data_IF_839246468295
#
_entry.id   IF_839246468295
#
_cell.length_a   1.000
_cell.length_b   1.000
_cell.length_c   1.000
_cell.angle_alpha   90.00
_cell.angle_beta   90.00
_cell.angle_gamma   90.00
#
_symmetry.space_group_name_H-M   'P 1'
#
loop_
_entity.id
_entity.type
_entity.pdbx_description
1 polymer ?
#
# COMPACT_ATOMS: atom_id res chain seq x y z
N UNK A 1 -34.52 -30.84 4.80
CA UNK A 1 -33.54 -30.55 5.37
C UNK A 1 -32.09 -30.67 4.00
N UNK A 2 -32.27 -30.19 2.96
CA UNK A 2 -31.41 -30.38 1.67
C UNK A 2 -30.74 -29.05 1.11
N UNK A 3 -31.11 -27.58 1.71
CA UNK A 3 -30.89 -26.14 1.43
C UNK A 3 -29.70 -26.00 1.70
N UNK A 4 -28.76 -26.46 2.28
CA UNK A 4 -27.97 -25.77 2.77
C UNK A 4 -26.32 -26.53 2.31
N UNK A 5 -26.64 -27.55 1.25
CA UNK A 5 -25.25 -27.97 0.66
C UNK A 5 -25.30 -27.54 -0.81
N UNK A 6 -26.09 -27.00 -1.79
CA UNK A 6 -26.26 -26.39 -2.74
C UNK A 6 -25.39 -24.80 -2.41
N UNK A 7 -25.91 -24.42 -1.11
CA UNK A 7 -25.51 -22.61 -1.24
C UNK A 7 -23.73 -22.55 -0.95
N UNK A 8 -23.25 -24.16 -0.56
CA UNK A 8 -21.20 -23.86 -0.72
C UNK A 8 -21.12 -24.41 -2.04
N UNK A 9 -21.93 -25.05 -2.52
CA UNK A 9 -21.15 -25.35 -3.84
C UNK A 9 -21.32 -24.22 -4.59
N UNK A 10 -22.57 -23.08 -4.74
CA UNK A 10 -22.28 -21.96 -5.33
C UNK A 10 -21.22 -20.93 -5.56
N UNK A 11 -21.15 -21.18 -4.09
CA UNK A 11 -20.68 -19.93 -3.32
C UNK A 11 -19.23 -20.44 -4.02
N UNK A 12 -18.75 -21.67 -3.63
CA UNK A 12 -17.42 -22.04 -4.80
C UNK A 12 -17.44 -22.00 -6.08
N UNK A 13 -18.16 -22.28 -6.90
CA UNK A 13 -18.01 -21.83 -7.93
C UNK A 13 -18.21 -20.39 -8.46
N UNK A 14 -18.88 -19.41 -8.03
CA UNK A 14 -18.42 -17.78 -7.96
C UNK A 14 -17.24 -17.47 -7.74
N UNK A 15 -16.24 -18.18 -6.51
CA UNK A 15 -15.08 -17.77 -5.61
C UNK A 15 -14.02 -17.81 -6.96
N UNK A 16 -14.43 -19.59 -7.72
CA UNK A 16 -13.32 -20.13 -8.40
C UNK A 16 -13.85 -19.45 -10.06
N UNK A 17 -14.56 -18.99 -10.52
CA UNK A 17 -15.20 -18.04 -11.42
C UNK A 17 -14.76 -16.49 -11.51
N UNK A 18 -13.78 -16.07 -10.13
CA UNK A 18 -13.75 -14.64 -9.81
C UNK A 18 -12.24 -14.36 -9.87
N UNK A 19 -11.81 -16.08 -8.94
CA UNK A 19 -9.83 -16.68 -9.87
C UNK A 19 -9.60 -16.68 -11.11
N UNK A 20 -10.47 -17.23 -11.70
CA UNK A 20 -10.66 -17.24 -13.05
C UNK A 20 -10.46 -15.93 -13.53
N UNK A 21 -11.41 -15.30 -13.54
CA UNK A 21 -11.13 -13.80 -14.10
C UNK A 21 -10.69 -12.91 -13.62
N UNK A 22 -10.02 -12.99 -11.94
CA UNK A 22 -8.76 -12.63 -11.96
C UNK A 22 -7.45 -12.89 -12.63
N UNK A 23 -7.32 -14.01 -12.35
CA UNK A 23 -5.92 -14.33 -12.99
C UNK A 23 -5.84 -13.45 -14.83
N UNK A 24 -7.17 -13.33 -15.89
CA UNK A 24 -7.18 -12.37 -16.66
C UNK A 24 -6.95 -11.25 -16.48
N UNK A 25 -7.57 -10.53 -15.89
CA UNK A 25 -7.38 -8.85 -14.50
C UNK A 25 -6.18 -8.56 -14.81
N UNK A 26 -5.48 -9.66 -13.95
CA UNK A 26 -3.60 -9.50 -13.20
C UNK A 26 -2.82 -9.11 -14.76
N UNK A 27 -3.49 -9.91 -15.61
CA UNK A 27 -2.73 -9.67 -16.87
C UNK A 27 -2.85 -8.53 -17.93
N UNK A 28 -4.64 -7.71 -17.80
CA UNK A 28 -4.29 -7.05 -18.30
C UNK A 28 -3.97 -5.45 -17.41
N UNK A 29 -3.72 -5.65 -15.66
CA UNK A 29 -3.25 -4.47 -15.03
C UNK A 29 -1.90 -4.66 -15.63
N UNK A 30 -1.20 -5.42 -15.39
CA UNK A 30 0.33 -5.71 -16.03
C UNK A 30 0.80 -5.43 -17.17
N UNK A 31 0.06 -5.08 -18.35
CA UNK A 31 0.28 -4.30 -19.23
C UNK A 31 0.56 -3.07 -20.08
N UNK A 32 0.56 -2.57 -18.84
CA UNK A 32 1.27 -1.04 -18.70
C UNK A 32 -0.32 0.15 -19.20
N UNK A 33 -1.34 -0.03 -17.90
CA UNK A 33 -1.53 1.41 -18.26
C UNK A 33 -2.29 2.06 -17.07
N UNK A 34 -2.04 3.13 -16.63
CA UNK A 34 -1.61 3.57 -15.15
C UNK A 34 -2.71 3.50 -14.48
N UNK A 35 -2.76 3.59 -12.93
CA UNK A 35 -3.07 3.87 -11.99
C UNK A 35 -4.84 3.01 -12.10
N UNK A 36 -5.82 2.36 -12.67
CA UNK A 36 -6.78 1.87 -12.66
C UNK A 36 -7.59 1.30 -12.04
N UNK A 37 -9.09 1.40 -11.03
CA UNK A 37 -8.92 0.35 -10.09
C UNK A 37 -9.99 -0.49 -10.92
N UNK A 38 -10.44 -1.20 -10.86
CA UNK A 38 -11.34 -1.96 -11.69
C UNK A 38 -12.86 -2.12 -10.38
N UNK A 39 -14.13 -1.88 -10.61
CA UNK A 39 -15.02 -1.64 -10.25
C UNK A 39 -15.73 -2.73 -10.76
N UNK A 40 -16.32 -3.86 -9.72
CA UNK A 40 -17.07 -5.54 -10.15
C UNK A 40 -17.82 -4.90 -9.28
N UNK A 41 -19.34 -4.89 -9.45
CA UNK A 41 -20.47 -5.55 -8.92
C UNK A 41 -20.85 -6.81 -8.46
N UNK A 42 -20.43 -7.12 -7.49
CA UNK A 42 -21.33 -8.69 -6.90
C UNK A 42 -22.53 -8.69 -6.83
N UNK A 43 -23.36 -9.37 -7.19
CA UNK A 43 -24.78 -9.32 -6.20
C UNK A 43 -24.96 -10.92 -6.06
N UNK A 44 -25.43 -10.84 -4.53
CA UNK A 44 -25.93 -11.69 -3.73
C UNK A 44 -27.07 -11.86 -3.38
N UNK A 45 -27.72 -12.97 -3.61
CA UNK A 45 -29.26 -13.26 -3.86
C UNK A 45 -30.07 -12.19 -4.15
N UNK A 46 -30.29 -11.83 -5.25
CA UNK A 46 -30.82 -11.02 -5.94
C UNK A 46 -31.10 -9.55 -5.47
N UNK A 47 -30.44 -9.11 -4.32
CA UNK A 47 -30.74 -7.36 -3.96
C UNK A 47 -29.66 -6.58 -3.37
N UNK A 48 -28.29 -7.62 -2.77
CA UNK A 48 -26.98 -7.25 -2.50
C UNK A 48 -26.26 -6.77 -3.32
N UNK A 49 -26.18 -5.50 -3.98
CA UNK A 49 -24.75 -5.17 -4.92
C UNK A 49 -23.78 -5.01 -4.01
N UNK A 50 -22.67 -5.54 -3.81
CA UNK A 50 -21.56 -5.07 -3.45
C UNK A 50 -20.60 -4.40 -4.72
N UNK A 51 -20.32 -3.01 -4.89
CA UNK A 51 -19.37 -2.82 -5.18
C UNK A 51 -17.91 -2.85 -4.80
N UNK A 52 -17.32 -3.94 -5.65
CA UNK A 52 -15.96 -4.28 -4.67
C UNK A 52 -15.02 -2.89 -5.86
N UNK A 53 -14.52 -2.05 -5.59
CA UNK A 53 -12.99 -1.39 -6.03
C UNK A 53 -11.59 -2.38 -5.65
N UNK A 54 -11.19 -3.10 -7.21
CA UNK A 54 -9.78 -3.70 -6.96
C UNK A 54 -8.81 -2.65 -7.00
N UNK A 55 -8.16 -2.13 -6.04
CA UNK A 55 -6.91 -1.18 -5.92
C UNK A 55 -6.00 -1.65 -6.45
N UNK A 56 -5.04 -1.15 -7.27
CA UNK A 56 -3.31 -1.46 -7.75
C UNK A 56 -2.68 -1.88 -6.79
N UNK A 57 -2.00 -3.09 -6.49
CA UNK A 57 -0.57 -3.42 -6.12
C UNK A 57 -0.05 -4.63 -6.68
N UNK A 58 1.30 -4.91 -6.67
CA UNK A 58 1.92 -6.11 -7.14
C UNK A 58 1.83 -7.21 -6.80
N UNK A 59 2.09 -7.30 -5.66
CA UNK A 59 1.88 -8.31 -4.82
C UNK A 59 0.31 -9.10 -4.66
N UNK A 60 -0.53 -8.17 -3.70
CA UNK A 60 -1.47 -8.66 -3.07
C UNK A 60 -2.76 -8.08 -3.74
N UNK A 61 -3.86 -8.94 -3.52
CA UNK A 61 -5.11 -8.87 -4.15
C UNK A 61 -5.80 -7.69 -3.01
N UNK A 62 -5.87 -6.46 -3.27
CA UNK A 62 -6.39 -5.25 -2.52
C UNK A 62 -8.25 -4.90 -2.80
N UNK A 63 -8.62 -4.63 -1.92
CA UNK A 63 -10.38 -4.32 -2.58
C UNK A 63 -10.96 -3.65 -1.32
N UNK A 64 -11.24 -2.64 -2.07
CA UNK A 64 -12.03 -1.42 -1.29
C UNK A 64 -13.51 -1.98 -1.31
N UNK A 65 -13.85 -2.26 -0.06
CA UNK A 65 -15.00 -2.54 0.08
C UNK A 65 -16.35 -1.43 0.32
N UNK A 66 -15.92 -0.37 0.35
CA UNK A 66 -16.82 1.00 1.06
C UNK A 66 -16.06 1.80 1.92
N UNK A 67 -16.55 0.92 3.54
CA UNK A 67 -16.21 1.16 4.47
C UNK A 67 -15.16 0.34 5.05
N UNK A 68 -13.72 -0.49 4.24
CA UNK A 68 -12.77 -1.30 4.79
C UNK A 68 -12.26 -1.49 3.66
N UNK A 69 -10.65 -1.83 4.07
CA UNK A 69 -9.92 -2.45 2.65
C UNK A 69 -9.97 -3.80 3.20
N UNK A 70 -9.95 -4.73 2.16
CA UNK A 70 -9.45 -6.34 2.28
C UNK A 70 -8.18 -6.65 1.56
N UNK A 71 -7.83 -6.74 2.36
CA UNK A 71 -5.81 -7.49 1.73
C UNK A 71 -5.87 -9.22 1.82
N UNK A 72 -5.37 -9.37 0.26
CA UNK A 72 -5.79 -11.04 0.32
C UNK A 72 -3.90 -11.28 0.12
N UNK A 73 -3.11 -11.84 0.81
CA UNK A 73 -1.96 -12.54 0.48
C UNK A 73 -2.04 -13.76 -0.22
N UNK A 74 -0.46 -13.82 -0.81
CA UNK A 74 -0.14 -14.88 -1.02
C UNK A 74 0.90 -16.01 -0.30
N UNK A 75 1.69 -14.86 0.17
CA UNK A 75 2.63 -15.49 0.93
C UNK A 75 1.91 -15.28 2.55
N UNK A 76 1.92 -16.21 3.22
CA UNK A 76 1.84 -16.08 4.61
C UNK A 76 2.82 -15.29 6.07
N UNK A 77 4.00 -15.60 5.71
CA UNK A 77 4.73 -14.77 6.30
C UNK A 77 4.76 -13.04 6.15
N UNK A 78 4.36 -12.81 4.75
CA UNK A 78 3.92 -11.04 4.82
C UNK A 78 2.76 -10.76 5.55
N UNK A 79 1.76 -11.37 5.65
CA UNK A 79 0.72 -11.54 6.33
C UNK A 79 1.33 -11.09 7.89
N UNK A 80 1.97 -11.71 8.40
CA UNK A 80 2.29 -12.10 9.77
C UNK A 80 3.49 -10.89 10.35
N UNK A 81 3.90 -10.30 9.41
CA UNK A 81 4.83 -9.25 9.33
C UNK A 81 3.45 -7.53 9.47
N UNK A 82 2.97 -7.81 8.54
CA UNK A 82 1.95 -6.51 8.33
C UNK A 82 0.76 -6.41 9.44
N UNK A 83 0.31 -7.53 9.93
CA UNK A 83 -0.68 -7.87 10.57
C UNK A 83 -0.13 -7.88 11.91
N UNK A 84 1.35 -8.11 12.27
CA UNK A 84 2.22 -7.64 13.54
C UNK A 84 2.32 -5.75 14.12
N UNK A 85 2.44 -5.10 13.18
CA UNK A 85 2.62 -3.99 12.65
C UNK A 85 1.36 -3.14 12.74
N UNK A 86 0.46 -3.68 12.29
CA UNK A 86 -1.23 -3.11 12.40
C UNK A 86 -1.74 -3.48 13.71
N UNK A 87 -1.61 -4.33 14.18
CA UNK A 87 -1.61 -4.70 15.46
C UNK A 87 -0.95 -3.47 16.44
N UNK A 88 -0.12 -2.86 16.35
CA UNK A 88 0.41 -1.84 17.07
C UNK A 88 -0.67 -0.06 16.97
N UNK A 89 -1.53 -0.18 15.99
CA UNK A 89 -2.51 0.53 16.20
C UNK A 89 -2.95 1.35 17.44
N UNK A 90 -2.80 2.24 17.57
CA UNK A 90 -2.33 3.76 18.84
C UNK A 90 -1.46 3.60 18.63
N UNK A 91 -0.16 3.16 18.77
CA UNK A 91 1.54 4.14 18.71
C UNK A 91 1.80 4.51 17.65
N UNK A 92 0.79 3.89 16.31
CA UNK A 92 1.19 4.20 14.83
C UNK A 92 -0.06 4.91 14.11
N UNK A 93 -0.13 5.27 13.53
CA UNK A 93 -1.35 5.97 12.71
C UNK A 93 -1.32 5.05 11.20
N UNK A 94 -1.92 3.89 11.75
CA UNK A 94 -2.24 2.31 10.57
C UNK A 94 -3.43 3.06 10.69
N UNK A 95 -4.15 1.99 10.05
CA UNK A 95 -5.19 1.19 9.68
C UNK A 95 -6.07 0.45 10.80
N UNK A 96 -6.94 -0.03 11.45
CA UNK A 96 -7.51 -0.49 12.50
C UNK A 96 -7.91 -1.79 11.62
N UNK A 97 -7.31 -2.90 12.65
CA UNK A 97 -7.34 -4.15 11.82
C UNK A 97 -9.18 -4.23 12.20
N UNK A 98 -9.97 -4.81 11.47
CA UNK A 98 -11.62 -5.11 11.52
C UNK A 98 -11.83 -6.46 11.46
N UNK A 99 -10.79 -7.45 10.77
CA UNK A 99 -10.98 -8.98 10.97
C UNK A 99 -9.08 -9.24 10.26
N UNK A 100 -9.14 -10.55 10.54
CA UNK A 100 -7.75 -11.19 10.16
C UNK A 100 -8.30 -12.82 9.97
N UNK A 101 -7.66 -13.40 8.62
CA UNK A 101 -7.48 -15.16 8.83
C UNK A 101 -6.56 -15.63 7.92
N UNK A 102 -6.47 -16.86 7.58
CA UNK A 102 -4.85 -17.11 7.38
C UNK A 102 -4.14 -16.35 6.40
N UNK A 103 -4.86 -15.73 5.23
CA UNK A 103 -4.50 -15.09 4.11
C UNK A 103 -4.65 -13.97 3.85
N UNK A 104 -5.69 -12.83 4.45
CA UNK A 104 -6.17 -12.01 4.42
C UNK A 104 -6.18 -11.37 5.82
N UNK A 105 -6.39 -9.93 5.77
CA UNK A 105 -6.77 -9.05 6.83
C UNK A 105 -7.63 -8.04 5.87
N UNK A 106 -8.48 -7.73 6.85
CA UNK A 106 -9.47 -6.90 7.15
C UNK A 106 -9.26 -5.71 7.73
N UNK A 107 -9.40 -4.19 7.37
CA UNK A 107 -8.78 -2.80 8.11
C UNK A 107 -9.68 -1.69 7.21
N UNK A 108 -10.00 -0.97 8.58
CA UNK A 108 -10.52 0.03 8.10
C UNK A 108 -10.31 0.99 6.69
N UNK A 109 -11.18 1.34 6.45
CA UNK A 109 -10.53 2.88 5.08
C UNK A 109 -9.71 3.82 5.87
N UNK A 110 -9.00 4.32 5.47
CA UNK A 110 -8.38 5.79 5.86
C UNK A 110 -7.72 6.27 4.58
N UNK A 111 -8.83 7.63 4.76
CA UNK A 111 -8.94 8.38 3.47
C UNK A 111 -9.14 8.38 2.16
N UNK A 112 -8.77 8.79 0.99
CA UNK A 112 -9.02 8.50 -0.20
C UNK A 112 -7.69 9.50 -1.10
N UNK A 113 -6.89 10.10 -0.70
CA UNK A 113 -5.53 11.02 -1.36
C UNK A 113 -4.65 10.04 -0.86
N UNK A 114 -3.73 9.95 -1.52
CA UNK A 114 -2.53 9.63 -1.70
C UNK A 114 -1.55 10.38 -1.67
N UNK A 115 -0.68 10.66 -1.03
CA UNK A 115 0.80 11.55 -1.31
C UNK A 115 1.08 11.39 -3.03
N UNK A 116 1.30 10.00 -3.01
CA UNK A 116 1.36 10.14 -4.41
C UNK A 116 0.81 11.01 -5.42
N UNK A 117 -0.40 10.85 -5.02
CA UNK A 117 -2.17 11.97 -6.13
C UNK A 117 -1.53 13.00 -5.58
N UNK A 118 -1.02 13.60 -4.34
CA UNK A 118 -0.92 14.91 -4.39
C UNK A 118 0.23 15.48 -5.21
N UNK A 119 1.06 14.40 -5.19
CA UNK A 119 2.33 15.08 -5.76
C UNK A 119 2.51 15.03 -7.29
N UNK A 120 1.38 14.17 -8.01
CA UNK A 120 1.30 14.00 -9.33
C UNK A 120 0.77 14.64 -10.20
N UNK A 121 -0.70 15.78 -9.00
CA UNK A 121 -1.34 16.83 -9.00
C UNK A 121 -0.68 18.24 -9.42
N UNK A 122 0.65 18.05 -8.86
CA UNK A 122 1.51 18.72 -8.98
C UNK A 122 1.70 20.31 -7.40
N UNK A 123 0.76 18.98 -6.57
CA UNK A 123 0.82 20.04 -5.04
C UNK A 123 2.01 19.41 -4.23
N UNK A 124 2.46 20.06 -3.47
CA UNK A 124 3.48 20.04 -2.61
C UNK A 124 3.79 20.20 -0.87
N UNK A 125 3.05 18.81 -0.81
CA UNK A 125 3.08 18.59 0.70
C UNK A 125 4.20 18.81 1.67
N UNK A 126 3.89 19.14 2.86
CA UNK A 126 5.34 19.30 3.67
C UNK A 126 5.62 18.29 3.95
N UNK A 127 7.00 18.25 3.80
CA UNK A 127 7.84 16.99 4.26
C UNK A 127 7.68 16.65 5.22
N UNK A 128 7.63 17.14 6.38
CA UNK A 128 7.73 17.22 7.92
C UNK A 128 7.04 15.95 8.62
N UNK A 129 5.66 15.68 7.92
CA UNK A 129 4.72 14.74 8.72
C UNK A 129 5.33 13.62 8.04
N UNK A 130 6.03 13.14 6.49
CA UNK A 130 5.91 11.98 6.15
C UNK A 130 7.60 11.82 7.12
N UNK A 131 8.25 12.25 7.18
CA UNK A 131 9.61 12.09 7.42
C UNK A 131 9.48 11.69 9.19
N UNK A 132 8.48 12.39 9.94
CA UNK A 132 8.07 12.19 11.51
C UNK A 132 7.50 11.13 11.50
N UNK A 133 6.74 10.27 9.96
CA UNK A 133 6.26 8.57 9.91
C UNK A 133 7.33 8.00 10.17
N UNK A 134 8.36 8.39 9.46
CA UNK A 134 9.42 7.47 9.06
C UNK A 134 10.35 6.90 10.31
N UNK A 135 10.49 8.04 11.10
CA UNK A 135 11.48 7.67 12.45
C UNK A 135 10.71 7.22 13.41
N UNK A 136 9.25 7.83 13.31
CA UNK A 136 8.25 6.98 14.34
C UNK A 136 7.83 5.54 14.14
N UNK A 137 7.96 5.19 12.64
CA UNK A 137 7.50 3.72 12.90
C UNK A 137 9.35 2.96 13.19
N UNK A 138 10.09 3.54 13.05
CA UNK A 138 11.69 2.83 12.91
C UNK A 138 11.98 2.59 14.80
N UNK A 139 11.81 3.78 14.94
CA UNK A 139 11.51 4.08 16.77
C UNK A 139 10.58 2.97 17.78
N UNK A 140 9.11 2.98 17.13
CA UNK A 140 8.16 1.81 17.52
C UNK A 140 8.33 0.50 17.14
N UNK A 141 8.75 0.27 16.41
CA UNK A 141 9.03 -1.40 15.39
C UNK A 141 10.38 -2.07 15.64
N UNK A 142 11.41 -1.09 15.36
CA UNK A 142 12.90 -1.30 15.46
C UNK A 142 13.37 -1.60 14.13
N UNK A 143 12.24 -1.56 13.34
CA UNK A 143 12.74 -1.77 11.92
C UNK A 143 12.81 -0.52 10.78
N UNK A 144 13.46 -0.87 9.68
CA UNK A 144 12.44 0.11 8.67
C UNK A 144 11.47 -0.65 7.65
N UNK A 145 10.80 0.31 7.32
CA UNK A 145 9.69 -0.06 6.93
C UNK A 145 10.05 -0.67 5.11
N UNK A 146 10.68 -0.55 4.49
CA UNK A 146 10.88 -1.01 3.19
C UNK A 146 10.44 -0.80 2.15
N UNK A 147 9.42 -0.21 2.25
CA UNK A 147 8.59 0.46 0.93
C UNK A 147 7.52 1.81 1.58
N UNK A 148 8.54 2.80 1.43
CA UNK A 148 8.36 4.16 1.95
C UNK A 148 7.67 4.59 0.31
N UNK A 149 7.42 4.35 0.16
CA UNK A 149 6.65 4.61 -1.68
C UNK A 149 5.52 5.91 -1.28
N UNK A 150 5.54 7.01 -1.73
CA UNK A 150 4.61 7.97 -1.86
C UNK A 150 2.61 7.44 -1.83
N UNK A 151 2.52 6.16 -2.22
CA UNK A 151 1.15 5.85 -2.65
C UNK A 151 0.91 4.98 -1.41
N UNK A 152 1.83 4.80 -0.34
CA UNK A 152 1.69 4.20 0.98
C UNK A 152 1.61 5.24 1.77
N UNK A 153 1.52 6.52 2.13
CA UNK A 153 0.83 7.33 2.78
C UNK A 153 -0.41 8.16 2.56
N UNK A 154 -1.19 7.46 3.08
CA UNK A 154 -2.81 8.04 2.51
C UNK A 154 -2.95 9.57 3.48
N UNK A 155 -3.04 10.43 2.79
CA UNK A 155 -3.19 11.77 3.59
C UNK A 155 -5.22 11.73 4.20
N UNK A 156 -5.31 12.37 5.51
CA UNK A 156 -6.58 12.71 5.68
C UNK A 156 -6.13 13.65 7.31
N UNK A 157 -7.41 13.34 8.32
CA UNK A 157 -7.18 14.18 9.09
C UNK A 157 -6.13 14.13 9.56
N UNK A 158 -4.66 12.93 10.18
CA UNK A 158 -3.54 13.01 9.84
C UNK A 158 -3.28 11.80 8.53
N UNK A 159 -1.71 11.86 8.63
CA UNK A 159 -1.60 10.98 7.76
C UNK A 159 -1.39 9.46 8.05
N UNK A 160 -1.97 8.55 7.42
CA UNK A 160 -1.51 7.30 7.41
C UNK A 160 -0.47 6.20 6.82
N UNK A 161 0.09 5.54 7.37
CA UNK A 161 1.15 4.77 6.60
C UNK A 161 0.06 3.49 7.03
N UNK A 162 0.75 2.70 5.33
CA UNK A 162 -0.31 1.25 4.73
C UNK A 162 1.11 0.09 3.78
N UNK A 163 0.58 -0.78 3.68
CA UNK A 163 1.58 -1.66 3.08
C UNK A 163 3.16 -2.16 4.05
N UNK A 164 2.91 -3.48 4.67
CA UNK A 164 4.30 -2.85 5.65
C UNK A 164 4.94 -4.52 5.48
N UNK A 165 4.24 -5.55 4.03
CA UNK A 165 4.68 -7.09 4.08
C UNK A 165 6.48 -6.72 4.03
N UNK A 166 6.87 -5.46 2.96
CA UNK A 166 8.43 -5.51 2.87
C UNK A 166 9.38 -5.10 4.28
N UNK A 167 8.47 -5.07 5.48
CA UNK A 167 9.66 -4.09 6.70
C UNK A 167 10.74 -4.91 7.12
N UNK A 168 11.65 -4.51 7.62
CA UNK A 168 12.83 -6.00 7.52
C UNK A 168 14.53 -4.77 8.73
N UNK A 169 15.39 -5.64 8.73
CA UNK A 169 16.14 -4.33 9.65
C UNK A 169 16.54 -3.22 8.79
N UNK A 170 17.14 -2.35 9.60
CA UNK A 170 17.84 -1.79 8.42
C UNK A 170 17.15 0.21 9.00
N UNK A 171 18.12 1.22 8.52
CA UNK A 171 18.12 2.16 9.04
C UNK A 171 17.10 3.42 8.41
N UNK A 172 16.14 4.16 9.18
CA UNK A 172 15.04 4.72 8.64
C UNK A 172 15.18 6.07 7.62
N UNK A 173 16.70 6.36 7.69
CA UNK A 173 17.19 7.00 6.33
C UNK A 173 17.56 6.12 5.22
N UNK A 174 17.33 5.03 5.07
CA UNK A 174 17.09 4.25 3.70
C UNK A 174 15.26 4.49 3.43
N UNK A 175 14.58 4.22 4.48
CA UNK A 175 13.27 4.75 4.08
C UNK A 175 13.10 6.03 3.47
N UNK A 176 13.48 6.97 4.19
CA UNK A 176 13.57 8.37 3.80
C UNK A 176 14.17 8.78 2.47
N UNK A 177 15.19 8.27 2.30
CA UNK A 177 16.04 7.84 0.75
C UNK A 177 15.00 7.19 -0.39
N UNK A 178 14.26 6.17 0.14
CA UNK A 178 13.16 5.64 -0.88
C UNK A 178 12.15 6.50 -1.24
N UNK A 179 11.33 7.40 -0.27
CA UNK A 179 10.57 8.62 -0.84
C UNK A 179 11.06 9.29 -1.47
N UNK A 180 11.91 10.17 -1.18
CA UNK A 180 12.88 11.16 -1.93
C UNK A 180 13.33 10.82 -3.48
N UNK A 181 13.62 9.30 -3.35
CA UNK A 181 13.69 9.39 -4.77
C UNK A 181 12.11 8.89 -5.48
N UNK A 182 11.28 8.42 -4.79
CA UNK A 182 10.02 8.99 -5.40
C UNK A 182 9.61 10.08 -5.61
N UNK A 183 9.95 10.92 -4.77
CA UNK A 183 9.22 12.25 -5.00
C UNK A 183 10.04 13.23 -6.49
N UNK A 184 11.21 12.90 -6.31
CA UNK A 184 12.39 13.06 -7.71
C UNK A 184 11.44 13.20 -8.60
N UNK A 185 11.06 11.48 -8.68
CA UNK A 185 10.63 10.94 -10.47
C UNK A 185 9.01 11.38 -10.42
N UNK A 186 8.99 12.01 -9.48
CA UNK A 186 7.04 12.10 -9.71
C UNK A 186 6.90 13.74 -9.57
N UNK A 187 7.74 14.40 -9.08
CA UNK A 187 7.34 16.33 -8.88
C UNK A 187 8.57 16.65 -8.32
N UNK A 188 9.63 16.75 -9.30
CA UNK A 188 10.96 17.03 -9.92
C UNK A 188 10.93 18.82 -8.74
N UNK A 189 9.72 19.38 -8.75
CA UNK A 189 9.85 20.98 -8.15
C UNK A 189 9.59 20.46 -6.96
N UNK A 190 8.55 19.77 -5.92
CA UNK A 190 9.50 19.10 -4.58
C UNK A 190 10.21 18.68 -4.33
N UNK A 191 11.37 18.24 -4.68
CA UNK A 191 12.33 17.58 -4.81
C UNK A 191 13.14 18.37 -3.81
N UNK A 192 13.47 19.34 -4.31
CA UNK A 192 14.48 20.32 -3.41
C UNK A 192 13.93 20.82 -1.89
N UNK A 193 12.59 20.93 -1.94
CA UNK A 193 12.28 21.04 -0.37
C UNK A 193 12.32 19.88 0.69
N UNK A 194 11.59 18.42 -0.19
CA UNK A 194 12.39 17.10 0.50
C UNK A 194 13.71 17.41 0.60
N UNK A 195 14.62 17.23 0.08
CA UNK A 195 15.99 17.30 0.24
C UNK A 195 16.25 18.03 1.52
N UNK A 196 16.47 19.19 1.34
CA UNK A 196 16.70 20.01 2.83
C UNK A 196 15.85 19.54 4.03
N UNK A 197 14.67 19.45 3.99
CA UNK A 197 14.35 19.02 5.10
C UNK A 197 14.32 17.39 5.53
N UNK A 198 15.15 16.46 4.66
CA UNK A 198 15.76 15.56 5.03
C UNK A 198 17.25 15.42 5.51
N UNK A 199 17.74 16.31 4.57
CA UNK A 199 19.24 16.04 5.14
C UNK A 199 19.68 17.11 6.26
N UNK A 200 18.68 18.11 6.77
CA UNK A 200 18.44 18.60 7.78
C UNK A 200 18.32 17.96 9.12
N UNK A 201 17.99 16.40 9.10
CA UNK A 201 17.44 15.22 9.82
C UNK A 201 18.53 14.26 10.16
N UNK A 202 18.76 14.01 8.53
CA UNK A 202 19.52 12.72 8.17
C UNK A 202 20.98 12.94 8.00
N UNK A 203 21.71 14.02 7.74
CA UNK A 203 22.58 14.40 7.56
C UNK A 203 23.24 14.53 5.89
N UNK A 204 24.44 14.16 5.47
CA UNK A 204 25.00 14.33 3.99
C UNK A 204 24.43 12.94 3.45
N UNK A 205 24.96 12.07 4.35
CA UNK A 205 25.25 10.63 3.86
C UNK A 205 23.57 10.15 3.09
N UNK A 206 22.49 10.44 3.60
CA UNK A 206 21.23 10.52 2.90
C UNK A 206 21.16 10.38 0.95
N UNK A 207 22.02 11.48 0.98
CA UNK A 207 22.41 11.79 -1.02
C UNK A 207 23.11 10.50 -1.71
N UNK A 208 24.03 9.80 -0.32
CA UNK A 208 24.21 8.14 -1.42
C UNK A 208 22.81 6.92 -1.13
N UNK A 209 22.47 7.20 -0.45
CA UNK A 209 20.71 6.54 -0.12
C UNK A 209 20.27 6.76 -1.27
N UNK A 210 20.10 7.68 -1.87
CA UNK A 210 19.26 8.49 -2.88
C UNK A 210 19.61 8.15 -4.20
N UNK A 211 20.89 8.01 -4.07
CA UNK A 211 21.74 7.80 -5.41
C UNK A 211 21.15 6.20 -5.64
N UNK A 212 21.56 5.68 -4.51
CA UNK A 212 20.99 4.33 -4.52
C UNK A 212 19.48 3.83 -4.75
N UNK A 213 19.06 4.08 -4.31
CA UNK A 213 17.51 4.08 -4.96
C UNK A 213 17.17 4.30 -6.30
N UNK A 214 17.64 5.85 -6.62
CA UNK A 214 17.18 5.95 -8.19
C UNK A 214 18.22 5.15 -9.24
N UNK A 215 19.45 4.40 -8.82
CA UNK A 215 19.85 3.67 -9.64
C UNK A 215 18.79 2.22 -9.59
N UNK A 216 18.45 1.33 -8.30
CA UNK A 216 17.30 0.33 -8.39
C UNK A 216 16.00 0.61 -9.48
N UNK A 217 15.67 1.60 -9.06
CA UNK A 217 14.30 2.09 -10.16
C UNK A 217 14.58 2.38 -11.59
N UNK A 218 15.81 2.74 -11.79
CA UNK A 218 16.12 2.85 -13.27
C UNK A 218 16.28 1.71 -13.86
N UNK A 219 17.43 0.61 -12.93
CA UNK A 219 17.29 -0.50 -13.62
C UNK A 219 16.25 -1.63 -13.88
N UNK A 220 15.53 -1.59 -13.31
CA UNK A 220 14.01 -2.35 -13.00
C UNK A 220 13.20 -1.60 -14.37
N UNK A 221 13.35 -0.24 -14.64
CA UNK A 221 12.63 0.16 -15.70
C UNK A 221 13.00 -0.40 -17.12
N UNK A 222 14.58 -0.36 -17.13
CA UNK A 222 14.89 -0.78 -17.84
C UNK A 222 15.17 -2.45 -18.69
N UNK A 223 14.13 -3.29 -17.38
CA UNK A 223 13.78 -4.78 -17.79
C UNK A 223 12.50 -4.73 -18.35
N UNK A 224 11.35 -3.63 -18.03
CA UNK A 224 10.33 -4.13 -18.74
C UNK A 224 10.60 -3.63 -19.66
#
# INVERSE_FOLDING_TARGET
>A
MLSSRSSILHCRSSILAWRSSMASTRSSMMSGDSGSSLITAISFRGNLRLMIRILPSRKNLVLDLGDSVLKLYEDPQALEVESGILGMCGRLPVPRVLGRGRMWVSMEKVGSETLMDALAEGGCPDPGPFLDLIDLFNDVVGLRWGDANPRNFILGPRTYMVDFEEAHEGPAVADAASLLARVKLVNERCFGRYLRAAEDRYGPELRDFIKGELKLISFFRKVK
#
